data_IF_741147098782
#
_entry.id   IF_741147098782
#
_cell.length_a   1.000
_cell.length_b   1.000
_cell.length_c   1.000
_cell.angle_alpha   90.00
_cell.angle_beta   90.00
_cell.angle_gamma   90.00
#
_symmetry.space_group_name_H-M   'P 1'
#
loop_
_entity.id
_entity.type
_entity.pdbx_description
1 polymer ?
#
# COMPACT_ATOMS: atom_id res chain seq x y z
N UNK A 1 -8.28 14.35 -11.26
CA UNK A 1 -7.63 12.87 -10.79
C UNK A 1 -7.29 12.40 -12.34
N UNK A 2 -7.82 11.66 -13.13
CA UNK A 2 -7.58 11.03 -14.39
C UNK A 2 -6.45 12.25 -15.47
N UNK A 3 -6.62 13.68 -15.35
CA UNK A 3 -5.30 14.19 -16.01
C UNK A 3 -3.80 13.59 -14.99
N UNK A 4 -3.61 14.11 -13.79
CA UNK A 4 -2.54 13.42 -13.38
C UNK A 4 -2.26 11.96 -14.16
N UNK A 5 -2.63 10.91 -13.97
CA UNK A 5 -2.67 9.80 -14.17
C UNK A 5 -2.12 9.33 -16.21
N UNK A 6 -2.51 10.84 -16.73
CA UNK A 6 -2.08 10.72 -18.59
C UNK A 6 -1.32 11.74 -18.40
N UNK A 7 -0.56 12.57 -17.71
CA UNK A 7 0.63 13.06 -17.52
C UNK A 7 1.68 12.21 -17.24
N UNK A 8 1.89 11.22 -16.62
CA UNK A 8 2.76 10.19 -16.13
C UNK A 8 2.48 8.90 -16.87
N UNK A 9 1.81 8.80 -17.72
CA UNK A 9 1.45 7.32 -18.14
C UNK A 9 2.40 6.75 -18.99
N UNK A 10 4.04 7.10 -19.21
CA UNK A 10 5.16 6.65 -19.62
C UNK A 10 5.99 6.21 -18.53
N UNK A 11 6.06 6.75 -17.23
CA UNK A 11 6.58 6.02 -15.96
C UNK A 11 6.07 5.35 -16.06
N UNK A 12 4.75 5.53 -15.35
CA UNK A 12 3.25 4.38 -14.96
C UNK A 12 3.57 3.08 -15.89
N UNK A 13 3.37 3.41 -17.15
CA UNK A 13 4.00 1.84 -18.14
C UNK A 13 5.59 1.44 -17.66
N UNK A 14 6.11 2.24 -17.69
CA UNK A 14 7.37 1.47 -16.81
C UNK A 14 7.61 0.78 -15.67
N UNK A 15 7.19 0.74 -15.14
CA UNK A 15 6.46 0.56 -13.61
C UNK A 15 6.01 -0.76 -13.71
N UNK A 16 4.87 -0.30 -14.36
CA UNK A 16 4.09 -1.84 -14.52
C UNK A 16 5.06 -2.57 -15.37
N UNK A 17 5.76 -2.49 -16.50
CA UNK A 17 6.84 -2.98 -17.72
C UNK A 17 8.13 -4.01 -16.23
N UNK A 18 8.40 -3.26 -15.73
CA UNK A 18 9.30 -3.58 -14.73
C UNK A 18 8.77 -4.57 -14.05
N UNK A 19 8.16 -4.64 -13.19
CA UNK A 19 6.76 -5.25 -12.20
C UNK A 19 6.69 -6.39 -13.48
N UNK A 20 5.84 -6.92 -14.67
CA UNK A 20 5.74 -8.05 -15.05
C UNK A 20 7.29 -8.54 -15.02
N UNK A 21 8.29 -8.05 -15.67
CA UNK A 21 9.51 -9.04 -15.74
C UNK A 21 10.02 -9.07 -14.82
N UNK A 22 9.88 -8.90 -13.53
CA UNK A 22 9.91 -9.32 -11.92
C UNK A 22 9.40 -10.20 -11.44
N UNK A 23 8.34 -10.67 -12.09
CA UNK A 23 7.13 -11.70 -11.46
C UNK A 23 7.24 -12.85 -12.55
N UNK A 24 8.13 -12.87 -13.90
CA UNK A 24 8.58 -13.26 -14.79
C UNK A 24 9.99 -14.10 -13.93
N UNK A 25 10.92 -13.18 -13.45
CA UNK A 25 12.15 -13.86 -12.97
C UNK A 25 12.15 -14.49 -12.11
N UNK A 26 10.98 -14.34 -11.01
CA UNK A 26 10.66 -15.06 -9.61
C UNK A 26 10.04 -16.31 -9.88
N UNK A 27 8.87 -16.10 -10.89
CA UNK A 27 8.51 -17.36 -11.44
C UNK A 27 9.10 -18.26 -11.85
N UNK A 28 10.19 -18.46 -12.45
CA UNK A 28 11.12 -19.11 -13.18
C UNK A 28 12.09 -20.08 -11.78
N UNK A 29 11.63 -19.28 -10.65
CA UNK A 29 12.58 -20.00 -9.73
C UNK A 29 12.08 -21.47 -9.08
N UNK A 30 10.43 -21.60 -8.90
CA UNK A 30 10.31 -23.14 -8.95
C UNK A 30 10.92 -23.81 -9.78
N UNK A 31 10.80 -23.45 -11.12
CA UNK A 31 11.08 -24.79 -12.13
C UNK A 31 12.40 -25.14 -11.83
N UNK A 32 13.46 -24.19 -11.55
CA UNK A 32 14.71 -24.80 -11.16
C UNK A 32 14.84 -25.15 -9.78
N UNK A 33 14.11 -25.16 -9.09
CA UNK A 33 13.76 -26.16 -7.29
C UNK A 33 12.88 -27.28 -7.98
N UNK A 34 12.64 -27.67 -9.19
CA UNK A 34 12.01 -28.93 -9.14
C UNK A 34 13.21 -29.34 -10.38
N UNK A 35 13.92 -28.75 -11.03
CA UNK A 35 14.98 -29.45 -11.63
C UNK A 35 15.87 -29.96 -10.95
N UNK A 36 16.52 -29.25 -9.47
CA UNK A 36 17.00 -29.41 -8.39
C UNK A 36 16.06 -31.01 -7.91
N UNK A 37 15.25 -30.82 -7.36
CA UNK A 37 14.98 -32.18 -6.74
C UNK A 37 14.53 -33.32 -8.25
N UNK A 38 14.26 -33.14 -8.82
CA UNK A 38 14.26 -34.61 -9.72
C UNK A 38 15.43 -34.20 -10.24
N UNK A 39 16.70 -34.04 -10.48
CA UNK A 39 18.12 -34.02 -10.35
C UNK A 39 18.62 -35.12 -9.35
N UNK A 40 18.38 -34.78 -7.98
CA UNK A 40 18.91 -35.58 -6.75
C UNK A 40 19.39 -37.05 -6.95
N UNK A 41 18.50 -37.77 -7.58
CA UNK A 41 18.92 -39.13 -8.10
C UNK A 41 20.42 -39.29 -8.95
N UNK A 42 20.27 -39.01 -9.60
CA UNK A 42 21.44 -38.82 -10.94
C UNK A 42 22.68 -37.30 -10.49
N UNK A 43 22.87 -36.59 -10.12
CA UNK A 43 23.22 -35.16 -9.90
C UNK A 43 24.55 -35.20 -9.51
N UNK A 44 25.34 -34.76 -11.03
CA UNK A 44 26.31 -34.21 -11.60
C UNK A 44 26.81 -32.98 -11.12
N UNK A 45 27.81 -33.05 -10.02
CA UNK A 45 28.96 -31.81 -9.50
C UNK A 45 28.54 -30.43 -10.53
N UNK A 46 28.53 -30.99 -11.80
CA UNK A 46 28.52 -29.69 -13.16
C UNK A 46 27.02 -29.41 -12.85
N UNK A 47 26.45 -30.08 -13.37
CA UNK A 47 25.11 -30.15 -13.29
C UNK A 47 24.67 -28.79 -12.19
N UNK A 48 24.70 -29.20 -11.15
CA UNK A 48 24.33 -28.66 -9.26
C UNK A 48 25.30 -27.04 -9.60
N UNK A 49 26.45 -27.01 -9.99
CA UNK A 49 26.87 -25.70 -10.52
C UNK A 49 26.22 -24.57 -11.35
N UNK A 50 25.91 -25.38 -12.64
CA UNK A 50 25.28 -24.93 -13.46
C UNK A 50 23.24 -24.29 -12.81
N UNK A 51 22.75 -24.95 -12.12
CA UNK A 51 21.44 -24.88 -11.33
C UNK A 51 21.78 -23.91 -10.58
N UNK A 52 22.70 -23.87 -9.52
CA UNK A 52 23.24 -22.67 -8.49
C UNK A 52 23.32 -21.46 -9.48
N UNK A 53 24.13 -21.07 -10.47
CA UNK A 53 24.43 -20.20 -11.19
C UNK A 53 23.41 -19.48 -11.64
N UNK A 54 22.18 -20.38 -12.34
CA UNK A 54 21.04 -19.93 -13.04
C UNK A 54 19.81 -19.12 -11.87
N UNK A 55 19.67 -19.86 -10.51
CA UNK A 55 19.26 -19.84 -9.57
C UNK A 55 19.46 -18.22 -8.89
N UNK A 56 21.17 -18.08 -9.54
CA UNK A 56 21.35 -16.59 -8.31
C UNK A 56 21.42 -15.54 -9.65
N UNK A 57 21.53 -15.54 -11.01
CA UNK A 57 21.20 -15.09 -12.15
C UNK A 57 19.56 -14.59 -12.05
N UNK A 58 18.93 -15.29 -11.53
CA UNK A 58 17.44 -15.35 -11.57
C UNK A 58 16.85 -14.24 -10.16
N UNK A 59 17.71 -14.48 -9.36
CA UNK A 59 17.80 -13.58 -7.77
C UNK A 59 18.24 -13.03 -8.52
N UNK A 60 19.44 -12.28 -9.02
CA UNK A 60 20.04 -10.90 -9.41
C UNK A 60 19.16 -9.84 -10.27
N UNK A 61 18.35 -10.82 -11.24
CA UNK A 61 17.56 -9.93 -12.10
C UNK A 61 16.65 -9.60 -11.78
N UNK A 62 15.87 -10.55 -10.68
CA UNK A 62 14.42 -9.66 -9.56
C UNK A 62 14.81 -8.89 -9.06
N UNK A 63 15.84 -8.95 -8.11
CA UNK A 63 16.30 -7.90 -7.57
C UNK A 63 16.55 -6.14 -8.66
N UNK A 64 17.08 -6.33 -9.48
CA UNK A 64 17.12 -5.23 -10.46
C UNK A 64 15.95 -4.93 -10.99
N UNK A 65 14.73 -5.79 -10.96
CA UNK A 65 13.40 -5.39 -11.77
C UNK A 65 12.88 -4.55 -10.51
N UNK A 66 12.84 -5.62 -9.56
CA UNK A 66 12.27 -4.96 -8.24
C UNK A 66 12.64 -3.33 -8.03
N UNK A 67 14.33 -3.14 -7.95
CA UNK A 67 14.62 -1.89 -7.80
C UNK A 67 13.75 -0.37 -8.89
N UNK A 68 14.27 -1.29 -9.90
CA UNK A 68 13.37 -0.40 -10.88
C UNK A 68 12.04 -0.15 -10.81
N UNK A 69 11.22 -1.11 -10.33
CA UNK A 69 9.92 -1.24 -10.35
C UNK A 69 9.44 0.00 -9.06
N UNK A 70 10.04 0.12 -7.98
CA UNK A 70 10.11 0.61 -6.72
C UNK A 70 10.65 2.33 -6.99
N UNK A 71 11.54 2.55 -7.87
CA UNK A 71 12.23 3.87 -8.12
C UNK A 71 11.32 4.25 -9.40
N UNK A 72 10.42 3.76 -10.26
CA UNK A 72 9.67 4.31 -10.99
C UNK A 72 8.11 4.80 -10.21
N UNK A 73 8.13 4.03 -9.63
CA UNK A 73 6.86 3.71 -8.49
C UNK A 73 6.80 5.18 -7.83
N UNK A 74 8.03 5.61 -6.86
CA UNK A 74 8.21 6.46 -6.02
C UNK A 74 7.99 7.85 -7.26
N UNK A 75 9.05 7.42 -8.42
CA UNK A 75 9.54 8.81 -9.00
C UNK A 75 8.22 9.58 -10.00
N UNK A 76 7.02 8.97 -9.96
CA UNK A 76 5.97 9.21 -10.72
C UNK A 76 4.59 9.48 -9.69
N UNK A 77 4.66 8.97 -8.28
CA UNK A 77 4.11 9.71 -7.34
C UNK A 77 4.43 10.78 -6.43
N UNK A 78 5.68 11.10 -6.23
CA UNK A 78 6.24 12.49 -6.00
C UNK A 78 5.64 13.57 -6.97
N UNK A 79 6.36 13.02 -8.03
CA UNK A 79 5.70 13.99 -9.23
C UNK A 79 4.16 14.28 -9.22
N UNK A 80 3.10 13.34 -9.22
CA UNK A 80 1.77 13.66 -8.72
C UNK A 80 1.23 14.78 -7.38
N UNK A 81 2.46 14.06 -6.57
CA UNK A 81 2.43 14.87 -5.19
C UNK A 81 2.51 16.46 -5.55
N UNK A 82 3.55 16.44 -6.22
CA UNK A 82 4.43 18.02 -6.25
C UNK A 82 2.85 18.76 -7.42
N UNK A 83 2.46 18.43 -8.36
CA UNK A 83 1.70 18.49 -9.03
C UNK A 83 0.31 19.03 -8.01
N UNK A 84 -0.10 18.16 -7.58
CA UNK A 84 -1.34 18.67 -6.39
C UNK A 84 -1.04 19.48 -5.79
N UNK A 85 0.12 19.72 -4.85
CA UNK A 85 0.15 21.05 -4.39
C UNK A 85 0.44 22.42 -5.25
N UNK A 86 0.84 22.48 -6.23
CA UNK A 86 1.04 23.50 -7.42
C UNK A 86 -0.78 23.88 -7.85
N UNK A 87 -1.46 22.87 -8.10
CA UNK A 87 -2.88 23.32 -8.03
C UNK A 87 -3.43 23.52 -7.15
N UNK A 88 -2.98 23.25 -6.25
CA UNK A 88 -4.08 23.50 -4.81
C UNK A 88 -3.72 25.07 -4.64
N UNK A 89 -2.42 25.34 -4.56
CA UNK A 89 -1.97 26.33 -4.38
C UNK A 89 -2.59 27.53 -4.83
N UNK A 90 -2.42 27.13 -6.19
CA UNK A 90 -2.74 28.38 -7.72
C UNK A 90 -4.13 28.34 -7.40
N UNK A 91 -5.58 27.49 -6.92
CA UNK A 91 -6.72 27.66 -6.78
C UNK A 91 -6.80 28.56 -5.25
N UNK A 92 -5.80 28.33 -4.05
CA UNK A 92 -5.95 29.23 -3.04
C UNK A 92 -5.82 30.76 -3.48
N UNK A 93 -4.85 30.87 -4.41
CA UNK A 93 -4.66 32.10 -4.64
C UNK A 93 -5.43 33.07 -5.50
N UNK A 94 -6.38 31.80 -6.02
CA UNK A 94 -7.86 32.33 -6.90
C UNK A 94 -9.06 32.56 -5.92
N UNK A 95 -8.81 32.69 -4.88
CA UNK A 95 -9.73 32.54 -3.98
C UNK A 95 -10.45 33.86 -3.54
N UNK A 96 -11.58 34.42 -3.51
CA UNK A 96 -12.17 35.62 -3.28
C UNK A 96 -11.86 35.34 -1.59
N UNK A 97 -12.47 37.15 -1.01
CA UNK A 97 -12.11 37.08 0.15
C UNK A 97 -12.87 35.79 1.26
N UNK A 98 -14.54 35.92 0.91
CA UNK A 98 -15.42 35.40 1.64
C UNK A 98 -15.46 34.00 1.09
N UNK A 99 -14.45 33.67 -0.25
CA UNK A 99 -14.16 31.75 0.25
C UNK A 99 -12.99 31.93 1.00
N UNK A 100 -12.21 32.23 0.71
CA UNK A 100 -10.64 32.42 1.69
C UNK A 100 -10.94 32.00 3.43
N UNK A 101 -12.11 33.03 3.97
CA UNK A 101 -12.36 32.78 4.75
C UNK A 101 -13.48 32.18 5.23
N UNK A 102 -13.53 31.24 4.69
CA UNK A 102 -14.79 30.02 4.99
C UNK A 102 -13.86 29.16 5.55
N UNK A 103 -12.12 29.05 5.46
CA UNK A 103 -12.16 28.14 6.45
C UNK A 103 -10.73 28.31 7.03
N UNK A 104 -10.33 27.85 8.08
CA UNK A 104 -9.18 28.30 9.04
C UNK A 104 -7.97 27.73 8.30
N UNK A 105 -7.04 28.94 8.72
CA UNK A 105 -5.44 28.55 8.37
C UNK A 105 -4.64 26.89 8.40
N UNK A 106 -5.07 26.38 9.60
CA UNK A 106 -4.93 25.21 10.35
C UNK A 106 -5.40 23.56 9.23
N UNK A 107 -6.73 24.38 8.74
CA UNK A 107 -6.81 22.97 7.79
C UNK A 107 -6.49 23.57 6.14
N UNK A 108 -6.21 24.77 6.10
CA UNK A 108 -5.40 24.88 4.74
C UNK A 108 -4.20 23.78 4.47
N UNK A 109 -3.62 23.76 5.80
CA UNK A 109 -1.97 23.53 6.33
C UNK A 109 -1.94 21.79 6.53
N UNK A 110 -3.36 21.51 6.91
CA UNK A 110 -3.67 19.91 7.12
C UNK A 110 -3.81 19.34 5.44
N UNK A 111 -4.78 20.23 4.72
CA UNK A 111 -4.94 19.60 3.56
C UNK A 111 -3.58 19.74 2.64
N UNK A 112 -3.01 20.85 2.72
CA UNK A 112 -1.54 20.53 1.62
C UNK A 112 -0.69 19.86 2.43
N UNK A 113 -0.49 19.38 3.77
CA UNK A 113 0.21 18.26 4.43
C UNK A 113 0.19 16.97 4.00
N UNK A 114 -0.81 16.72 4.85
CA UNK A 114 -1.50 15.87 5.10
C UNK A 114 -2.51 14.89 3.96
N UNK A 115 -3.49 16.01 3.32
CA UNK A 115 -4.61 15.26 2.33
C UNK A 115 -3.62 15.01 1.00
N UNK A 116 -3.25 16.00 0.62
CA UNK A 116 -2.11 15.77 -0.80
C UNK A 116 -1.58 14.08 -0.70
N UNK A 117 -0.87 14.27 0.91
CA UNK A 117 0.46 12.99 0.71
C UNK A 117 -0.75 11.74 1.05
N UNK A 118 -1.83 11.72 1.59
CA UNK A 118 -2.70 10.39 1.61
C UNK A 118 -3.22 10.13 0.30
N UNK A 119 -3.90 11.37 -0.62
CA UNK A 119 -4.52 11.24 -1.98
C UNK A 119 -3.29 10.29 -2.98
N UNK A 120 -2.25 10.99 -3.04
CA UNK A 120 -1.15 10.32 -3.50
C UNK A 120 -0.67 8.94 -3.15
N UNK A 121 -1.00 8.76 -1.75
CA UNK A 121 -0.33 7.21 -1.39
C UNK A 121 -1.17 6.39 -1.21
N UNK A 122 -2.79 7.14 -0.78
CA UNK A 122 -3.47 5.37 -0.59
C UNK A 122 -4.45 5.78 -2.04
N UNK A 123 -4.69 6.61 -2.83
CA UNK A 123 -5.53 6.39 -4.06
C UNK A 123 -4.68 6.34 -5.04
N UNK A 124 -3.58 6.56 -5.83
CA UNK A 124 -2.88 6.85 -6.90
C UNK A 124 -1.76 5.37 -6.64
N UNK A 125 -1.28 5.42 -5.85
CA UNK A 125 -0.40 4.15 -5.84
C UNK A 125 -1.34 2.57 -5.52
N UNK A 126 -2.14 2.75 -4.70
CA UNK A 126 -2.97 1.61 -4.63
C UNK A 126 -3.94 1.48 -5.79
N UNK A 127 -4.32 2.14 -6.47
CA UNK A 127 -4.72 1.60 -7.96
C UNK A 127 -3.69 1.02 -8.87
N UNK A 128 -3.19 1.65 -8.97
CA UNK A 128 -2.00 0.92 -9.51
C UNK A 128 -1.11 -0.39 -9.51
N UNK A 129 -0.83 -0.25 -7.84
CA UNK A 129 -0.86 -1.59 -7.36
C UNK A 129 -1.63 -2.67 -7.44
N UNK A 130 -2.69 -2.31 -7.82
CA UNK A 130 -3.95 -3.47 -8.01
C UNK A 130 -3.93 -4.01 -9.31
N UNK A 131 -3.81 -2.80 -10.45
CA UNK A 131 -3.08 -3.22 -11.61
C UNK A 131 -1.98 -4.35 -11.77
N UNK A 132 -1.61 -4.06 -10.71
CA UNK A 132 -0.01 -4.76 -11.41
C UNK A 132 -0.13 -6.20 -10.51
N UNK A 133 -1.34 -6.03 -9.53
CA UNK A 133 -1.45 -7.57 -8.94
C UNK A 133 -2.33 -7.75 -9.20
N UNK A 134 -3.35 -7.42 -9.74
CA UNK A 134 -4.02 -8.82 -10.67
C UNK A 134 -3.23 -8.90 -12.37
N UNK A 135 -2.34 -7.89 -12.87
CA UNK A 135 -1.59 -8.95 -14.22
C UNK A 135 -0.70 -9.72 -13.63
N UNK A 136 0.15 -9.41 -12.39
CA UNK A 136 0.89 -10.60 -12.13
C UNK A 136 -0.07 -11.75 -11.44
N UNK A 137 -0.84 -11.77 -11.11
CA UNK A 137 -1.15 -13.21 -11.14
C UNK A 137 -2.06 -13.83 -11.99
N UNK A 138 -2.61 -12.86 -13.64
CA UNK A 138 -3.03 -13.50 -14.56
C UNK A 138 -1.34 -14.25 -15.22
N UNK A 139 -0.16 -13.67 -14.76
CA UNK A 139 1.30 -14.03 -16.04
C UNK A 139 1.38 -14.80 -14.86
N UNK A 140 1.40 -14.99 -13.96
CA UNK A 140 2.19 -16.15 -12.69
C UNK A 140 1.06 -17.18 -12.90
N UNK A 141 -0.06 -17.46 -13.25
CA UNK A 141 -1.07 -18.44 -13.07
C UNK A 141 -0.82 -19.70 -14.12
N UNK A 142 -1.14 -18.26 -15.04
CA UNK A 142 -0.76 -19.23 -16.84
C UNK A 142 0.56 -19.67 -16.85
N UNK A 143 1.94 -18.88 -16.29
CA UNK A 143 2.97 -19.68 -16.27
C UNK A 143 2.97 -20.99 -15.49
N UNK A 144 2.76 -20.76 -13.79
CA UNK A 144 2.59 -21.95 -13.02
C UNK A 144 1.75 -23.42 -13.96
N UNK A 145 0.32 -23.34 -14.84
CA UNK A 145 -0.15 -24.14 -15.06
C UNK A 145 0.98 -24.61 -16.23
N UNK A 146 1.24 -24.19 -17.32
CA UNK A 146 2.07 -24.41 -18.22
C UNK A 146 3.61 -25.54 -17.90
N UNK A 147 4.54 -24.65 -16.80
CA UNK A 147 5.22 -25.47 -16.25
C UNK A 147 5.40 -25.86 -15.35
N UNK A 148 4.62 -26.25 -14.21
CA UNK A 148 4.08 -27.15 -13.38
C UNK A 148 2.97 -28.61 -13.78
N UNK A 149 3.12 -29.78 -12.89
CA UNK A 149 2.36 -30.49 -12.91
C UNK A 149 0.84 -29.94 -12.89
N UNK A 150 -0.33 -29.95 -13.14
CA UNK A 150 -1.86 -29.54 -13.51
C UNK A 150 -2.08 -29.98 -11.77
N UNK A 151 -1.85 -30.99 -11.27
CA UNK A 151 -1.94 -31.38 -10.16
C UNK A 151 -1.70 -30.18 -9.00
N UNK A 152 -0.84 -29.80 -8.72
CA UNK A 152 0.17 -28.57 -8.40
C UNK A 152 -0.73 -27.53 -8.56
N UNK A 153 -0.40 -27.49 -9.70
CA UNK A 153 -1.31 -26.09 -9.98
C UNK A 153 -2.64 -25.83 -9.05
N UNK A 154 -3.49 -27.12 -9.72
CA UNK A 154 -5.06 -27.27 -8.69
C UNK A 154 -5.03 -27.03 -7.75
N UNK A 155 -4.01 -27.42 -6.66
CA UNK A 155 -3.77 -27.30 -5.14
C UNK A 155 -3.58 -25.95 -5.12
N UNK A 156 -2.30 -25.10 -5.44
CA UNK A 156 -2.20 -24.05 -5.13
C UNK A 156 -3.51 -22.79 -5.50
N UNK A 157 -4.15 -23.32 -6.67
CA UNK A 157 -5.72 -22.52 -7.05
C UNK A 157 -6.28 -22.64 -6.02
N UNK A 158 -6.71 -23.71 -5.71
CA UNK A 158 -7.58 -24.25 -4.18
C UNK A 158 -7.23 -23.17 -2.98
N UNK A 159 -5.90 -23.57 -3.23
CA UNK A 159 -5.73 -22.86 -1.66
C UNK A 159 -5.58 -20.65 -1.73
N UNK A 160 -5.20 -20.52 -2.88
CA UNK A 160 -5.65 -19.41 -3.00
C UNK A 160 -6.97 -19.04 -2.70
N UNK A 161 -8.04 -20.06 -3.29
CA UNK A 161 -9.44 -19.52 -3.23
C UNK A 161 -9.89 -19.21 -2.05
N UNK A 162 -9.12 -20.41 -0.97
CA UNK A 162 -9.20 -20.44 0.08
C UNK A 162 -8.86 -18.87 1.36
N UNK A 163 -7.51 -18.85 0.32
CA UNK A 163 -7.25 -17.26 1.25
C UNK A 163 -8.11 -16.36 0.77
N UNK A 164 -8.57 -16.18 -0.41
CA UNK A 164 -9.33 -15.14 -0.59
C UNK A 164 -10.94 -15.28 0.18
N UNK A 165 -11.27 -16.11 0.26
CA UNK A 165 -12.53 -16.58 1.85
C UNK A 165 -12.32 -15.67 2.91
N UNK A 166 -11.16 -15.76 3.41
CA UNK A 166 -10.85 -15.51 4.27
C UNK A 166 -10.90 -13.62 4.83
N UNK A 167 -10.39 -12.66 4.17
CA UNK A 167 -10.78 -11.38 4.41
C UNK A 167 -12.69 -11.52 4.09
N UNK A 168 -13.01 -12.05 3.13
CA UNK A 168 -14.97 -11.64 3.20
C UNK A 168 -15.53 -12.22 4.23
N UNK A 169 -15.35 -12.94 4.86
CA UNK A 169 -15.79 -13.47 6.39
C UNK A 169 -15.79 -12.20 7.52
N UNK A 170 -13.96 -11.81 7.36
CA UNK A 170 -13.63 -10.88 9.00
C UNK A 170 -13.91 -9.65 8.25
N UNK A 171 -13.75 -9.15 6.80
CA UNK A 171 -13.85 -7.63 6.30
C UNK A 171 -14.96 -6.81 7.32
N UNK A 172 -16.45 -7.06 7.20
CA UNK A 172 -17.64 -6.79 7.78
C UNK A 172 -17.14 -6.40 9.01
N UNK A 173 -16.91 -7.31 9.62
CA UNK A 173 -16.99 -7.34 11.39
C UNK A 173 -15.56 -6.47 12.02
N UNK A 174 -14.55 -6.51 11.17
CA UNK A 174 -13.39 -5.41 11.30
C UNK A 174 -13.27 -4.20 10.32
N UNK A 175 -14.48 -3.79 9.83
CA UNK A 175 -15.05 -2.34 9.23
C UNK A 175 -16.06 -1.99 10.20
N UNK A 176 -16.54 -2.47 10.99
CA UNK A 176 -17.91 -2.70 12.23
C UNK A 176 -16.85 -1.49 13.16
N UNK A 177 -15.99 -2.62 13.54
CA UNK A 177 -15.28 -2.24 14.53
C UNK A 177 -14.02 -1.30 14.45
N UNK A 178 -13.48 -0.62 13.35
CA UNK A 178 -12.69 0.24 13.05
C UNK A 178 -14.05 1.58 12.89
N UNK A 179 -14.85 1.19 12.52
CA UNK A 179 -16.21 2.38 12.44
C UNK A 179 -15.98 3.05 13.60
N UNK A 180 -16.57 1.86 15.10
CA UNK A 180 -16.35 1.94 16.10
C UNK A 180 -15.39 2.44 16.96
N UNK A 181 -14.16 2.09 16.84
CA UNK A 181 -12.75 2.73 17.53
C UNK A 181 -12.92 4.28 16.90
N UNK A 182 -12.70 4.81 15.35
CA UNK A 182 -12.57 6.11 15.33
C UNK A 182 -13.92 6.79 15.75
N UNK A 183 -14.90 6.73 16.15
CA UNK A 183 -15.84 7.06 16.71
C UNK A 183 -15.59 7.26 18.19
N UNK A 184 -14.84 6.58 19.09
CA UNK A 184 -14.30 6.83 20.34
C UNK A 184 -13.43 7.67 20.25
N UNK A 185 -12.34 7.16 19.12
CA UNK A 185 -11.35 8.27 19.07
C UNK A 185 -11.63 9.54 18.49
N UNK A 186 -12.67 9.84 18.19
CA UNK A 186 -13.12 11.29 18.58
C UNK A 186 -13.57 11.56 19.24
N UNK A 187 -14.40 10.98 19.79
CA UNK A 187 -14.47 11.36 21.30
C UNK A 187 -13.45 12.15 21.69
N UNK A 188 -12.30 11.11 22.27
CA UNK A 188 -11.27 11.10 23.00
C UNK A 188 -11.04 12.46 22.91
N UNK A 189 -10.79 13.03 21.35
CA UNK A 189 -10.18 13.84 20.12
C UNK A 189 -10.78 15.35 21.13
N UNK A 190 -12.04 15.33 21.38
CA UNK A 190 -12.87 16.53 22.05
C UNK A 190 -12.50 16.36 23.50
N UNK A 191 -12.36 15.61 24.25
CA UNK A 191 -12.04 15.33 25.56
C UNK A 191 -10.88 16.28 25.53
N UNK A 192 -9.34 15.93 24.75
CA UNK A 192 -8.99 16.67 24.77
C UNK A 192 -8.63 17.91 24.91
N UNK A 193 -9.59 18.29 23.46
CA UNK A 193 -9.32 20.18 23.09
C UNK A 193 -10.42 21.08 24.23
N UNK A 194 -11.30 20.14 24.63
CA UNK A 194 -11.92 20.94 26.00
C UNK A 194 -11.04 21.04 27.40
N UNK A 195 -10.19 20.03 27.84
CA UNK A 195 -9.34 20.39 28.40
C UNK A 195 -7.85 21.39 28.45
N UNK A 196 -7.88 21.47 26.82
CA UNK A 196 -6.98 22.37 26.46
C UNK A 196 -7.69 23.47 26.54
N UNK A 197 -8.65 23.81 26.22
CA UNK A 197 -9.17 24.71 25.78
C UNK A 197 -9.81 25.49 26.97
N UNK A 198 -10.32 24.92 28.38
CA UNK A 198 -10.61 25.18 29.48
C UNK A 198 -9.35 24.94 30.38
N UNK A 199 -7.65 25.10 29.95
CA UNK A 199 -6.40 24.84 30.88
C UNK A 199 -6.50 26.06 31.83
N UNK A 200 -7.36 27.31 31.37
CA UNK A 200 -6.92 28.11 32.54
C UNK A 200 -7.75 28.15 33.70
N UNK A 201 -9.18 27.04 33.69
CA UNK A 201 -9.67 26.91 35.09
C UNK A 201 -9.26 25.62 35.60
N UNK A 202 -8.40 24.98 34.93
CA UNK A 202 -7.90 23.91 35.75
C UNK A 202 -7.05 24.00 37.05
N UNK A 203 -7.17 23.39 38.25
CA UNK A 203 -7.18 23.69 39.64
C UNK A 203 -6.61 22.81 39.77
N UNK A 204 -5.95 22.63 41.07
CA UNK A 204 -5.61 21.20 41.81
C UNK A 204 -6.64 20.20 42.41
N UNK A 205 -7.75 21.07 42.54
CA UNK A 205 -8.98 20.16 43.04
C UNK A 205 -9.64 19.34 41.49
N UNK A 206 -10.05 20.05 40.84
CA UNK A 206 -10.27 19.38 39.36
C UNK A 206 -9.24 19.01 38.58
N UNK A 207 -8.23 18.99 38.48
CA UNK A 207 -7.07 17.88 38.15
C UNK A 207 -7.95 16.02 37.84
N UNK A 208 -8.15 15.87 39.42
CA UNK A 208 -8.30 14.20 39.48
C UNK A 208 -9.79 14.11 38.74
N UNK A 209 -10.56 14.93 38.14
CA UNK A 209 -11.93 14.68 37.89
C UNK A 209 -11.74 14.66 36.31
N UNK A 210 -10.78 15.27 35.65
CA UNK A 210 -10.36 15.30 34.73
C UNK A 210 -9.22 14.43 34.17
N UNK A 211 -8.89 13.75 34.81
CA UNK A 211 -7.63 12.68 34.60
C UNK A 211 -8.76 11.43 35.03
N UNK A 212 -9.83 11.28 35.66
CA UNK A 212 -10.52 10.45 35.84
C UNK A 212 -11.82 10.42 34.63
N UNK A 213 -12.12 11.17 34.17
CA UNK A 213 -12.81 10.96 32.82
C UNK A 213 -12.24 10.95 31.85
N UNK A 214 -11.06 11.31 31.78
CA UNK A 214 -9.55 11.12 30.66
C UNK A 214 -9.77 9.52 30.63
N UNK A 215 -9.40 8.78 31.69
CA UNK A 215 -9.34 7.29 31.69
C UNK A 215 -10.21 7.04 31.29
N UNK A 216 -11.31 6.93 31.67
CA UNK A 216 -12.85 6.17 31.12
C UNK A 216 -12.71 6.40 29.70
N UNK A 217 -12.76 7.45 29.40
CA UNK A 217 -12.77 7.76 27.35
C UNK A 217 -11.38 6.84 27.10
N UNK A 218 -10.30 6.63 27.64
CA UNK A 218 -9.30 5.89 26.98
C UNK A 218 -9.50 4.72 27.07
N UNK A 219 -10.19 3.82 27.87
CA UNK A 219 -10.86 2.43 28.24
C UNK A 219 -11.23 2.02 27.15
N UNK A 220 -12.36 2.70 26.90
CA UNK A 220 -13.15 2.81 25.73
C UNK A 220 -12.25 2.40 24.39
N UNK A 221 -11.49 3.35 24.05
CA UNK A 221 -10.78 3.58 22.72
C UNK A 221 -10.03 2.27 22.82
#
# INVERSE_FOLDING_TARGET
MKKYFYRYKGVIFMDILCSTLYTISIGAIPIVSQQLLDAVGYLTAVFLGQLILWYVLLVGLGMFFQYFCQYFGWLWTSKIEQDLREDLMDKILNYNYQEFESYKKDEYLSVFTNDVQAISNQYFLKVIDLVKSSLMLIIYGIYMVYFLNIWIALVIVVASLLTLLTPQLTSRRLSEDRLTYMNRLGTLTNVVLDVLSGFALTNRQTKPHIMDHFKKETRTV
#
